data_IF_228611409688
#
_entry.id   IF_228611409688
#
_cell.length_a   1.000
_cell.length_b   1.000
_cell.length_c   1.000
_cell.angle_alpha   90.00
_cell.angle_beta   90.00
_cell.angle_gamma   90.00
#
_symmetry.space_group_name_H-M   'P 1'
#
loop_
_entity.id
_entity.type
_entity.pdbx_description
1 polymer ?
#
# COMPACT_ATOMS: atom_id res chain seq x y z
N UNK A 1 13.65 3.35 -18.73
CA UNK A 1 12.85 1.92 -18.76
C UNK A 1 12.41 2.10 -17.34
N UNK A 2 11.46 1.50 -17.26
CA UNK A 2 10.11 1.98 -16.02
C UNK A 2 10.26 0.89 -15.18
N UNK A 3 10.38 -0.47 -15.49
CA UNK A 3 10.96 -1.77 -14.29
C UNK A 3 11.88 -0.97 -13.43
N UNK A 4 12.93 -0.19 -14.24
CA UNK A 4 14.33 -0.18 -13.70
C UNK A 4 14.29 1.11 -12.57
N UNK A 5 13.23 2.03 -13.37
CA UNK A 5 13.07 3.16 -12.55
C UNK A 5 12.37 2.58 -10.78
N UNK A 6 11.63 2.13 -10.88
CA UNK A 6 11.07 1.52 -9.79
C UNK A 6 11.78 0.58 -8.81
N UNK A 7 12.96 -0.17 -9.40
CA UNK A 7 13.88 -0.64 -9.15
C UNK A 7 14.65 -0.12 -8.79
N UNK A 8 15.08 0.95 -8.99
CA UNK A 8 16.39 2.06 -8.56
C UNK A 8 15.88 2.57 -7.09
N UNK A 9 14.86 3.21 -7.59
CA UNK A 9 13.95 3.69 -5.99
C UNK A 9 13.96 2.96 -5.29
N UNK A 10 13.28 1.79 -5.01
CA UNK A 10 13.34 1.16 -3.97
C UNK A 10 14.28 0.54 -3.10
N UNK A 11 15.72 0.46 -3.94
CA UNK A 11 17.04 0.08 -3.99
C UNK A 11 17.72 0.82 -2.67
N UNK A 12 17.62 2.25 -3.45
CA UNK A 12 18.05 3.16 -3.20
C UNK A 12 17.79 3.37 -1.82
N UNK A 13 16.15 3.33 -1.47
CA UNK A 13 15.41 3.90 -0.18
C UNK A 13 15.81 2.46 0.87
N UNK A 14 16.16 1.21 0.34
CA UNK A 14 16.17 0.27 1.17
C UNK A 14 17.38 0.48 2.45
N UNK A 15 18.34 1.13 1.97
CA UNK A 15 19.72 0.41 2.98
C UNK A 15 20.11 -0.08 2.90
N UNK A 16 20.20 -1.37 1.65
CA UNK A 16 21.09 -2.68 1.73
C UNK A 16 21.94 -1.99 0.67
N UNK A 17 22.99 -2.81 0.94
CA UNK A 17 24.64 -2.82 0.02
C UNK A 17 24.22 -3.37 -1.14
N UNK A 18 23.07 -4.71 -0.95
CA UNK A 18 23.46 -5.38 -2.24
C UNK A 18 22.03 -6.15 -1.91
N UNK A 19 20.59 -6.09 -2.97
CA UNK A 19 19.34 -6.94 -2.54
C UNK A 19 19.03 -7.60 -4.23
N UNK A 20 18.29 -8.02 -3.78
CA UNK A 20 17.08 -8.59 -4.84
C UNK A 20 15.88 -7.38 -4.63
N UNK A 21 15.74 -6.87 -5.84
CA UNK A 21 14.62 -5.98 -6.68
C UNK A 21 13.79 -6.90 -7.20
N UNK A 22 12.21 -7.17 -6.59
CA UNK A 22 11.13 -7.79 -7.45
C UNK A 22 10.08 -6.14 -7.55
N UNK A 23 10.09 -6.18 -9.25
CA UNK A 23 8.74 -5.08 -9.38
C UNK A 23 8.37 -5.98 -10.27
N UNK A 24 6.54 -5.81 -9.23
CA UNK A 24 5.36 -6.32 -9.77
C UNK A 24 4.24 -5.24 -10.26
N UNK A 25 4.39 -5.41 -11.56
CA UNK A 25 3.34 -4.23 -11.84
C UNK A 25 2.28 -4.04 -12.66
N UNK A 26 1.96 -2.81 -12.78
CA UNK A 26 0.09 -2.94 -14.23
C UNK A 26 0.61 -3.58 -14.98
N UNK A 27 1.52 -1.90 -15.67
CA UNK A 27 1.58 -1.99 -17.10
C UNK A 27 3.04 -1.35 -16.65
N UNK A 28 4.19 -1.79 -17.18
CA UNK A 28 5.92 -1.93 -17.31
C UNK A 28 5.38 -1.54 -18.77
N UNK A 29 6.92 -0.84 -19.26
CA UNK A 29 7.14 -0.24 -20.36
C UNK A 29 6.40 -1.40 -22.22
N UNK A 30 5.68 -0.32 -22.59
CA UNK A 30 4.77 -0.90 -23.57
C UNK A 30 5.88 -1.07 -24.75
N UNK A 31 6.15 -2.06 -25.52
CA UNK A 31 7.42 -2.32 -26.66
C UNK A 31 6.09 -2.12 -27.74
N UNK A 32 6.33 -2.97 -28.99
CA UNK A 32 6.11 -3.29 -30.20
C UNK A 32 4.86 -4.03 -29.41
N UNK A 33 3.84 -4.15 -30.79
CA UNK A 33 2.69 -5.09 -30.75
C UNK A 33 2.35 -4.95 -29.87
N UNK A 34 2.26 -4.42 -28.56
CA UNK A 34 1.50 -3.92 -27.73
C UNK A 34 1.64 -4.77 -26.24
N UNK A 35 2.66 -5.66 -26.60
CA UNK A 35 3.48 -6.27 -25.37
C UNK A 35 4.37 -5.34 -24.40
N UNK A 36 3.93 -5.65 -22.96
CA UNK A 36 4.29 -5.15 -21.69
C UNK A 36 4.69 -5.97 -20.47
N UNK A 37 5.71 -4.90 -20.35
CA UNK A 37 6.42 -5.81 -18.79
C UNK A 37 5.36 -5.81 -17.47
N UNK A 38 5.49 -6.93 -17.08
CA UNK A 38 5.09 -7.12 -15.74
C UNK A 38 5.63 -7.60 -14.76
N UNK A 39 6.14 -8.43 -14.34
CA UNK A 39 7.24 -8.63 -13.56
C UNK A 39 8.94 -8.43 -14.00
N UNK A 40 9.51 -7.90 -13.29
CA UNK A 40 11.06 -8.20 -13.16
C UNK A 40 11.59 -8.42 -12.01
N UNK A 41 12.93 -9.07 -12.18
CA UNK A 41 13.77 -8.58 -10.79
C UNK A 41 15.41 -8.50 -11.61
N UNK A 42 15.70 -8.19 -10.51
CA UNK A 42 16.75 -7.62 -10.54
C UNK A 42 17.92 -7.93 -9.41
N UNK A 43 19.71 -8.51 -9.56
CA UNK A 43 20.48 -8.10 -8.67
C UNK A 43 20.96 -6.52 -8.58
N UNK A 44 20.75 -5.76 -7.30
CA UNK A 44 21.15 -4.23 -7.09
C UNK A 44 22.24 -3.64 -6.43
N UNK A 45 23.20 -3.24 -6.66
CA UNK A 45 24.37 -3.00 -6.37
C UNK A 45 24.71 -1.81 -6.21
N UNK A 46 25.42 -0.97 -5.32
CA UNK A 46 26.49 0.49 -5.88
C UNK A 46 27.23 0.98 -6.37
N UNK A 47 27.38 1.54 -7.57
CA UNK A 47 26.28 2.99 -7.47
C UNK A 47 24.94 2.66 -8.41
N UNK A 48 25.27 2.47 -9.34
CA UNK A 48 23.75 2.29 -10.56
C UNK A 48 24.38 0.80 -11.16
N UNK A 49 24.25 -0.62 -10.20
CA UNK A 49 24.54 -1.48 -11.17
C UNK A 49 23.17 -2.35 -10.61
N UNK A 50 22.48 -2.74 -11.76
CA UNK A 50 21.37 -2.96 -11.90
C UNK A 50 21.03 -4.33 -12.77
N UNK A 51 21.56 -6.08 -12.62
CA UNK A 51 21.64 -6.77 -13.20
C UNK A 51 20.14 -7.52 -13.25
N UNK A 52 19.23 -7.14 -14.61
CA UNK A 52 18.22 -7.83 -14.84
C UNK A 52 18.30 -9.49 -14.53
N UNK A 53 17.58 -10.30 -14.02
CA UNK A 53 17.89 -11.60 -14.05
C UNK A 53 16.30 -12.46 -14.23
N UNK A 54 15.29 -11.72 -14.45
CA UNK A 54 13.95 -11.94 -14.97
C UNK A 54 13.18 -10.90 -15.58
N UNK A 55 12.31 -11.15 -16.40
CA UNK A 55 11.59 -10.52 -17.09
C UNK A 55 10.45 -11.77 -17.45
N UNK A 56 9.65 -11.14 -17.44
CA UNK A 56 8.18 -11.47 -17.78
C UNK A 56 7.46 -10.44 -18.54
N UNK A 57 6.63 -10.92 -19.71
CA UNK A 57 6.02 -9.72 -21.11
C UNK A 57 4.26 -10.57 -21.03
N UNK A 58 3.61 -9.62 -20.99
CA UNK A 58 2.47 -9.49 -21.43
C UNK A 58 1.74 -9.28 -22.68
N UNK A 59 0.57 -9.63 -23.36
CA UNK A 59 -0.01 -9.22 -24.45
C UNK A 59 -1.40 -8.35 -23.83
N UNK A 60 -0.97 -6.64 -24.03
CA UNK A 60 -2.71 -5.71 -23.93
C UNK A 60 -3.88 -6.05 -24.55
N UNK A 61 -3.54 -6.83 -25.38
CA UNK A 61 -4.76 -7.36 -27.07
C UNK A 61 -5.66 -8.03 -26.69
N UNK A 62 -7.17 -7.92 -27.07
CA UNK A 62 -8.43 -8.91 -27.19
C UNK A 62 -8.13 -9.54 -28.28
N UNK A 63 -8.77 -10.82 -27.82
CA UNK A 63 -9.23 -11.07 -28.91
C UNK A 63 -8.54 -12.40 -29.79
N UNK A 64 -7.92 -12.57 -30.00
CA UNK A 64 -7.12 -13.57 -30.34
C UNK A 64 -6.10 -14.41 -29.91
N UNK A 65 -5.56 -15.59 -29.67
CA UNK A 65 -5.12 -17.09 -29.36
C UNK A 65 -3.02 -16.50 -29.99
N UNK A 66 -2.87 -15.80 -29.07
CA UNK A 66 -1.65 -14.83 -29.34
C UNK A 66 -0.85 -15.97 -28.95
N UNK A 67 0.11 -16.57 -29.34
CA UNK A 67 1.22 -17.27 -28.92
C UNK A 67 2.22 -15.81 -28.44
N UNK A 68 2.29 -15.65 -26.86
CA UNK A 68 3.06 -14.57 -26.56
C UNK A 68 4.38 -14.98 -26.28
N UNK A 69 4.65 -16.38 -25.67
CA UNK A 69 5.78 -17.10 -25.64
C UNK A 69 6.55 -17.25 -26.96
N UNK A 70 6.60 -17.22 -27.95
CA UNK A 70 7.15 -17.55 -29.09
C UNK A 70 7.07 -16.42 -29.97
N UNK A 71 6.59 -15.40 -29.44
CA UNK A 71 6.37 -13.94 -29.92
C UNK A 71 8.02 -13.37 -30.42
N UNK A 72 8.10 -13.19 -31.82
CA UNK A 72 9.35 -12.63 -32.02
C UNK A 72 10.05 -11.63 -31.05
N UNK A 73 9.62 -10.52 -30.23
CA UNK A 73 9.51 -9.76 -29.88
C UNK A 73 10.58 -10.49 -28.32
N UNK A 74 9.56 -11.49 -27.59
CA UNK A 74 10.23 -12.07 -26.44
C UNK A 74 11.43 -12.88 -26.79
N UNK A 75 11.21 -13.47 -28.10
CA UNK A 75 12.59 -14.07 -28.81
C UNK A 75 13.94 -13.16 -28.96
N UNK A 76 13.36 -11.64 -29.12
CA UNK A 76 14.65 -10.59 -29.60
C UNK A 76 15.20 -10.02 -27.97
N UNK A 77 14.13 -10.28 -27.13
CA UNK A 77 14.48 -9.67 -25.64
C UNK A 77 15.37 -11.12 -24.90
N UNK A 78 14.95 -12.13 -25.55
CA UNK A 78 15.83 -13.06 -25.00
C UNK A 78 17.29 -13.04 -25.40
N UNK A 79 17.16 -12.66 -26.17
CA UNK A 79 18.75 -12.44 -27.18
C UNK A 79 19.36 -10.64 -25.82
N UNK A 80 18.53 -10.12 -25.92
CA UNK A 80 18.96 -8.86 -25.43
C UNK A 80 19.97 -9.01 -23.99
N UNK A 81 19.07 -9.58 -23.00
CA UNK A 81 19.42 -10.09 -21.48
C UNK A 81 19.17 -11.86 -21.39
N UNK A 82 20.79 -12.13 -22.23
CA UNK A 82 20.71 -13.64 -22.34
C UNK A 82 21.43 -14.03 -21.01
N UNK A 83 21.88 -13.77 -19.55
CA UNK A 83 21.76 -14.17 -18.65
C UNK A 83 20.37 -14.29 -18.00
N UNK A 84 19.65 -13.39 -18.10
CA UNK A 84 17.95 -13.44 -17.74
C UNK A 84 17.29 -14.78 -18.14
N UNK A 85 16.14 -14.93 -17.15
CA UNK A 85 14.95 -15.87 -17.44
C UNK A 85 13.77 -15.04 -18.06
N UNK A 86 13.53 -15.00 -19.49
CA UNK A 86 13.01 -14.00 -20.09
C UNK A 86 11.44 -14.88 -20.79
N UNK A 87 9.91 -14.40 -19.83
CA UNK A 87 8.84 -15.37 -20.07
C UNK A 87 8.42 -14.35 -21.01
N UNK A 88 7.31 -14.93 -21.93
CA UNK A 88 6.10 -14.08 -22.40
C UNK A 88 4.64 -15.04 -22.12
N UNK A 89 4.07 -14.36 -21.45
CA UNK A 89 2.69 -14.88 -21.12
C UNK A 89 1.74 -14.52 -22.24
N UNK A 90 0.71 -15.55 -22.12
CA UNK A 90 -0.33 -15.72 -23.26
C UNK A 90 -1.70 -15.12 -22.18
N UNK A 91 -1.44 -15.92 -20.59
CA UNK A 91 -2.23 -15.55 -19.36
C UNK A 91 -2.12 -14.36 -19.01
N UNK A 92 -3.08 -14.20 -17.92
CA UNK A 92 -2.88 -13.33 -16.58
C UNK A 92 -1.46 -12.83 -15.62
N UNK A 93 -1.09 -11.75 -15.61
CA UNK A 93 0.00 -11.64 -14.79
C UNK A 93 -0.68 -11.56 -13.07
N UNK A 94 0.01 -11.57 -12.22
CA UNK A 94 -0.02 -11.15 -11.15
C UNK A 94 -1.48 -9.92 -10.86
N UNK A 95 -0.62 -8.87 -11.44
CA UNK A 95 -1.44 -7.64 -11.21
C UNK A 95 -2.87 -7.30 -12.39
N UNK A 96 -3.13 -8.49 -13.21
CA UNK A 96 -4.33 -7.97 -14.25
C UNK A 96 -5.11 -8.89 -13.75
N UNK A 97 -4.81 -10.11 -12.83
CA UNK A 97 -5.57 -11.21 -12.13
C UNK A 97 -6.66 -10.30 -11.09
N UNK A 98 -5.67 -9.66 -10.68
CA UNK A 98 -6.17 -8.81 -9.60
C UNK A 98 -7.26 -7.45 -10.06
N UNK A 99 -6.62 -7.02 -11.21
CA UNK A 99 -7.60 -5.79 -11.87
C UNK A 99 -8.55 -6.43 -11.62
N UNK A 100 -8.99 -7.52 -12.52
CA UNK A 100 -10.01 -8.36 -13.21
C UNK A 100 -10.86 -8.19 -11.87
N UNK A 101 -10.70 -8.97 -11.29
CA UNK A 101 -11.07 -9.25 -10.07
C UNK A 101 -11.46 -7.96 -9.36
N UNK A 102 -11.10 -7.13 -9.12
CA UNK A 102 -11.38 -5.51 -8.73
C UNK A 102 -12.55 -5.23 -10.09
N UNK A 103 -12.65 -5.38 -10.90
CA UNK A 103 -13.56 -5.06 -12.19
C UNK A 103 -14.71 -6.01 -11.73
N UNK A 104 -14.59 -7.24 -11.79
CA UNK A 104 -15.80 -8.45 -12.02
C UNK A 104 -16.62 -7.97 -10.49
N UNK A 105 -16.00 -7.68 -8.88
CA UNK A 105 -16.56 -7.20 -8.07
C UNK A 105 -17.41 -5.46 -8.37
N UNK A 106 -17.51 -4.93 -9.63
CA UNK A 106 -18.47 -3.69 -9.86
C UNK A 106 -17.32 -2.38 -8.97
N UNK A 107 -15.78 -2.31 -8.94
CA UNK A 107 -15.32 -1.33 -8.29
C UNK A 107 -14.05 -1.07 -9.76
N UNK A 108 -13.61 0.58 -9.37
CA UNK A 108 -12.99 0.10 -10.56
C UNK A 108 -11.89 -0.41 -10.66
N UNK A 109 -11.26 0.02 -11.92
CA UNK A 109 -9.91 -0.83 -11.83
C UNK A 109 -8.76 -0.27 -11.39
N UNK A 110 -8.55 0.35 -10.66
CA UNK A 110 -7.38 1.66 -10.05
C UNK A 110 -7.64 1.29 -8.34
N UNK A 111 -9.50 0.67 -8.45
CA UNK A 111 -9.62 0.49 -6.73
C UNK A 111 -9.09 -0.74 -6.13
N UNK A 112 -8.07 -0.99 -6.15
CA UNK A 112 -7.59 -2.55 -6.10
C UNK A 112 -7.25 -2.98 -4.72
N UNK A 113 -7.24 -1.87 -3.88
CA UNK A 113 -7.42 -1.94 -2.41
C UNK A 113 -8.83 -2.39 -1.46
N UNK A 114 -9.89 -1.76 -2.55
CA UNK A 114 -11.36 -2.48 -2.03
C UNK A 114 -10.88 -3.37 -2.30
N UNK A 115 -10.51 -4.51 -3.32
CA UNK A 115 -10.79 -6.05 -3.57
C UNK A 115 -9.85 -6.73 -2.18
N UNK A 116 -8.64 -6.04 -1.86
CA UNK A 116 -8.00 -5.98 -0.81
C UNK A 116 -8.64 -6.44 0.64
N UNK A 117 -9.51 -4.94 1.12
CA UNK A 117 -10.11 -4.90 2.13
C UNK A 117 -11.76 -6.53 2.22
N UNK A 118 -12.27 -6.73 1.26
CA UNK A 118 -13.09 -7.45 0.72
C UNK A 118 -12.21 -8.91 0.97
N UNK A 119 -10.96 -9.31 0.40
CA UNK A 119 -10.98 -10.46 0.89
C UNK A 119 -10.74 -11.21 2.30
N UNK A 120 -10.69 -10.32 3.20
CA UNK A 120 -10.54 -10.32 4.53
C UNK A 120 -11.96 -11.13 5.12
N UNK A 121 -12.78 -10.75 4.16
CA UNK A 121 -14.36 -11.35 4.57
C UNK A 121 -14.95 -12.92 3.55
N UNK A 122 -13.93 -12.99 3.05
CA UNK A 122 -13.67 -14.19 2.48
C UNK A 122 -13.54 -15.64 2.59
N UNK A 123 -14.04 -16.69 2.19
CA UNK A 123 -14.23 -18.16 2.62
C UNK A 123 -13.13 -18.91 1.38
N UNK A 124 -12.21 -19.66 1.91
CA UNK A 124 -11.30 -20.64 0.82
C UNK A 124 -12.37 -22.29 0.20
N UNK A 125 -13.26 -21.43 -1.01
CA UNK A 125 -13.75 -21.98 -1.46
C UNK A 125 -13.69 -22.95 -2.95
N UNK A 126 -12.44 -23.31 -2.63
CA UNK A 126 -11.82 -24.11 -3.96
C UNK A 126 -11.98 -23.62 -5.47
N UNK A 127 -11.95 -22.82 -5.39
CA UNK A 127 -12.33 -21.95 -6.93
C UNK A 127 -11.10 -22.34 -7.89
N UNK A 128 -11.48 -22.51 -9.32
CA UNK A 128 -10.13 -23.07 -10.36
C UNK A 128 -8.82 -22.37 -10.23
N UNK A 129 -7.70 -22.66 -10.38
CA UNK A 129 -6.83 -21.62 -10.57
C UNK A 129 -7.24 -20.32 -11.67
N UNK A 130 -6.76 -19.23 -11.13
CA UNK A 130 -7.43 -18.03 -11.58
C UNK A 130 -6.05 -17.74 -12.46
N UNK A 131 -4.78 -18.32 -12.62
CA UNK A 131 -4.06 -18.04 -13.27
C UNK A 131 -4.04 -19.33 -14.77
N UNK A 132 -4.41 -20.06 -14.73
CA UNK A 132 -5.19 -21.56 -15.67
C UNK A 132 -5.32 -20.77 -17.14
N UNK A 133 -4.79 -20.75 -17.62
CA UNK A 133 -5.11 -20.84 -19.60
C UNK A 133 -6.34 -21.01 -19.86
N UNK A 134 -6.72 -22.63 -19.61
CA UNK A 134 -8.36 -22.49 -19.54
C UNK A 134 -9.42 -21.25 -19.52
N UNK A 135 -9.55 -20.56 -18.39
CA UNK A 135 -9.84 -19.40 -18.31
C UNK A 135 -9.86 -18.43 -18.68
N UNK A 136 -8.94 -18.14 -18.91
CA UNK A 136 -8.38 -16.52 -19.03
C UNK A 136 -7.84 -16.16 -20.30
N UNK A 137 -8.74 -16.85 -21.56
CA UNK A 137 -8.11 -16.13 -22.64
C UNK A 137 -7.70 -15.12 -23.20
N UNK A 138 -8.63 -13.51 -22.28
CA UNK A 138 -8.53 -12.76 -22.77
C UNK A 138 -8.95 -11.25 -21.94
N UNK A 139 -8.10 -10.45 -21.44
CA UNK A 139 -8.28 -9.27 -20.12
C UNK A 139 -9.90 -9.16 -20.45
N UNK A 140 -10.83 -9.05 -21.48
CA UNK A 140 -12.05 -9.05 -21.49
C UNK A 140 -12.48 -10.18 -21.35
N UNK A 141 -12.32 -11.16 -22.13
CA UNK A 141 -13.31 -12.33 -21.96
C UNK A 141 -13.37 -12.79 -20.72
N UNK A 142 -12.23 -12.72 -19.63
CA UNK A 142 -11.87 -12.87 -18.06
C UNK A 142 -13.32 -12.57 -17.28
N UNK A 143 -13.49 -11.49 -17.42
CA UNK A 143 -14.76 -10.48 -17.13
C UNK A 143 -16.27 -11.81 -17.58
N UNK A 144 -16.37 -11.95 -18.91
CA UNK A 144 -17.38 -12.84 -19.22
C UNK A 144 -17.64 -14.31 -18.69
N UNK A 145 -16.29 -15.38 -18.81
CA UNK A 145 -16.03 -16.51 -18.45
C UNK A 145 -16.20 -16.60 -17.34
N UNK A 146 -15.97 -15.56 -16.41
CA UNK A 146 -15.92 -15.29 -14.68
C UNK A 146 -17.68 -15.28 -14.06
N UNK A 147 -18.37 -13.99 -14.68
CA UNK A 147 -19.69 -13.97 -14.46
C UNK A 147 -20.33 -14.69 -14.76
N UNK A 148 -20.26 -15.81 -15.92
CA UNK A 148 -20.99 -17.00 -15.76
C UNK A 148 -20.73 -17.80 -15.08
N UNK A 149 -19.53 -18.30 -14.92
CA UNK A 149 -18.84 -19.46 -14.34
C UNK A 149 -19.34 -19.23 -12.68
N UNK A 150 -19.15 -18.05 -12.54
CA UNK A 150 -19.50 -18.60 -10.66
C UNK A 150 -20.67 -17.31 -10.66
N UNK A 151 -21.68 -17.20 -11.52
CA UNK A 151 -22.55 -16.51 -11.21
C UNK A 151 -22.96 -14.86 -11.03
N UNK A 152 -21.77 -14.24 -11.69
CA UNK A 152 -21.82 -12.63 -11.08
C UNK A 152 -22.48 -11.95 -11.74
N UNK A 153 -23.22 -12.43 -12.70
CA UNK A 153 -23.93 -11.84 -13.67
C UNK A 153 -25.13 -10.83 -12.91
N UNK A 154 -24.92 -10.55 -11.88
CA UNK A 154 -25.59 -9.68 -11.61
C UNK A 154 -25.02 -8.32 -10.78
N UNK A 155 -25.15 -7.01 -10.80
CA UNK A 155 -24.21 -6.45 -10.36
C UNK A 155 -24.85 -5.68 -8.92
N UNK A 156 -25.99 -6.21 -8.28
CA UNK A 156 -26.19 -6.04 -7.25
C UNK A 156 -24.93 -6.92 -5.75
N UNK A 157 -24.31 -5.94 -5.81
CA UNK A 157 -22.93 -6.21 -4.99
C UNK A 157 -23.73 -6.69 -3.33
N UNK A 158 -24.62 -5.58 -2.61
CA UNK A 158 -25.50 -5.60 -1.39
C UNK A 158 -25.97 -7.37 -1.48
N UNK A 159 -26.23 -8.25 -2.76
CA UNK A 159 -27.33 -9.62 -2.51
C UNK A 159 -26.39 -10.42 -2.47
N UNK A 160 -24.93 -10.54 -3.54
CA UNK A 160 -23.98 -11.32 -3.55
C UNK A 160 -22.57 -10.77 -2.35
N UNK A 161 -22.48 -10.32 -1.62
CA UNK A 161 -21.25 -9.92 -0.63
C UNK A 161 -20.82 -11.17 -0.30
N UNK A 162 -20.79 -11.99 -0.03
CA UNK A 162 -20.17 -13.18 0.40
C UNK A 162 -19.27 -13.79 -1.01
N UNK A 163 -20.35 -14.18 -2.23
CA UNK A 163 -19.58 -14.64 -3.35
C UNK A 163 -18.28 -13.75 -3.58
N UNK A 164 -18.40 -11.98 -3.67
CA UNK A 164 -17.55 -11.25 -3.85
C UNK A 164 -16.52 -11.41 -3.10
N UNK A 165 -16.36 -11.92 -1.72
CA UNK A 165 -15.46 -12.19 -1.09
C UNK A 165 -14.78 -13.22 -0.60
N UNK A 166 -15.35 -14.28 -1.29
CA UNK A 166 -14.68 -15.55 -0.88
C UNK A 166 -14.35 -15.36 -2.81
N UNK A 167 -14.35 -14.27 -3.84
CA UNK A 167 -13.72 -14.60 -4.98
C UNK A 167 -12.66 -13.56 -4.73
N UNK A 168 -12.34 -12.59 -3.81
CA UNK A 168 -11.57 -11.47 -3.40
C UNK A 168 -10.34 -12.21 -2.54
N UNK A 169 -11.00 -13.20 -1.98
CA UNK A 169 -10.25 -14.08 -1.02
C UNK A 169 -9.26 -14.75 -1.61
N UNK A 170 -9.90 -15.58 -2.78
CA UNK A 170 -8.95 -16.47 -4.12
C UNK A 170 -8.01 -15.50 -4.46
N UNK A 171 -8.25 -14.50 -5.17
CA UNK A 171 -7.52 -13.64 -5.44
C UNK A 171 -6.24 -13.35 -5.01
N UNK A 172 -6.81 -13.06 -3.90
CA UNK A 172 -5.65 -12.44 -2.64
C UNK A 172 -4.86 -14.29 -2.10
N UNK A 173 -5.26 -14.66 -2.33
CA UNK A 173 -4.38 -15.96 -1.70
C UNK A 173 -3.41 -16.88 -2.90
N UNK A 174 -3.89 -17.02 -4.21
CA UNK A 174 -3.12 -17.34 -5.54
C UNK A 174 -2.40 -16.43 -5.84
N UNK A 175 -2.18 -15.06 -5.46
CA UNK A 175 -1.47 -14.16 -5.97
C UNK A 175 -0.24 -13.67 -5.25
N UNK A 176 -0.60 -13.36 -3.88
CA UNK A 176 0.61 -14.08 -2.67
C UNK A 176 1.35 -15.14 -2.81
N UNK A 177 0.53 -16.21 -3.39
CA UNK A 177 1.35 -17.49 -3.43
C UNK A 177 2.27 -17.33 -4.86
N UNK A 178 1.96 -16.80 -5.60
CA UNK A 178 2.69 -16.43 -6.57
C UNK A 178 3.85 -15.62 -6.45
N UNK A 179 3.91 -14.79 -5.72
CA UNK A 179 5.02 -13.83 -5.17
C UNK A 179 5.83 -14.68 -4.42
N UNK A 180 5.24 -15.05 -3.39
CA UNK A 180 6.03 -15.90 -2.23
C UNK A 180 6.96 -16.61 -3.06
N UNK A 181 6.56 -17.48 -4.08
CA UNK A 181 7.35 -18.49 -5.34
C UNK A 181 7.98 -18.11 -5.82
N UNK A 182 8.10 -16.74 -6.37
CA UNK A 182 8.66 -16.20 -7.67
C UNK A 182 9.77 -15.52 -6.32
N UNK A 183 10.01 -15.25 -4.97
CA UNK A 183 10.75 -14.49 -4.11
C UNK A 183 11.53 -16.10 -3.44
N UNK A 184 11.04 -17.38 -3.27
CA UNK A 184 11.86 -17.95 -3.36
C UNK A 184 12.54 -18.84 -4.56
N UNK A 185 12.19 -18.75 -5.53
CA UNK A 185 12.88 -19.10 -6.79
C UNK A 185 14.69 -18.22 -6.58
N UNK A 186 14.20 -17.00 -6.88
CA UNK A 186 15.48 -16.41 -6.78
C UNK A 186 16.41 -16.24 -5.51
N UNK A 187 15.61 -15.96 -4.69
CA UNK A 187 16.59 -16.38 -3.19
C UNK A 187 17.51 -17.05 -3.43
N UNK A 188 17.03 -18.59 -3.59
CA UNK A 188 17.25 -20.02 -3.66
C UNK A 188 18.77 -20.24 -4.87
N UNK A 189 17.99 -18.77 -6.01
CA UNK A 189 18.69 -18.90 -7.14
C UNK A 189 20.07 -18.55 -6.94
N UNK A 190 20.25 -17.22 -6.58
CA UNK A 190 21.16 -16.37 -6.16
C UNK A 190 21.79 -15.97 -4.47
N UNK A 191 21.38 -16.44 -3.34
CA UNK A 191 21.32 -16.93 -2.07
C UNK A 191 21.59 -15.25 -1.54
N UNK A 192 20.97 -14.13 -2.15
CA UNK A 192 20.92 -12.87 -1.62
C UNK A 192 19.80 -13.24 -0.63
N UNK A 193 20.17 -12.60 0.74
CA UNK A 193 18.64 -12.42 1.69
C UNK A 193 18.14 -11.24 1.52
N UNK A 194 18.86 -9.84 1.22
CA UNK A 194 17.71 -8.74 1.16
C UNK A 194 16.87 -8.47 -0.59
N UNK A 195 15.62 -8.61 -0.29
CA UNK A 195 14.76 -8.24 -0.96
C UNK A 195 14.19 -7.06 -0.85
N UNK A 196 13.99 -6.49 -1.91
CA UNK A 196 13.03 -5.07 -2.28
C UNK A 196 11.99 -5.43 -2.77
N UNK A 197 10.60 -5.14 -2.55
CA UNK A 197 9.21 -5.17 -3.38
C UNK A 197 9.15 -3.54 -3.78
N UNK A 198 8.49 -3.52 -5.45
CA UNK A 198 7.90 -2.42 -5.88
C UNK A 198 7.06 -2.60 -6.69
N UNK A 199 6.94 -1.32 -7.38
CA UNK A 199 5.51 -1.77 -8.58
C UNK A 199 4.20 -1.61 -7.38
N UNK A 200 3.39 -1.14 -8.40
CA UNK A 200 1.80 -1.42 -7.67
C UNK A 200 1.45 -2.36 -7.23
N UNK A 201 1.67 -3.61 -7.11
CA UNK A 201 1.34 -4.40 -6.80
C UNK A 201 1.84 -4.58 -5.15
N UNK A 202 3.20 -3.91 -4.90
CA UNK A 202 4.10 -3.95 -3.53
C UNK A 202 2.99 -2.95 -2.52
N UNK A 203 1.86 -2.16 -2.66
CA UNK A 203 1.36 -2.14 -1.88
C UNK A 203 0.33 -2.82 -1.35
N UNK A 204 0.24 -3.70 -1.92
CA UNK A 204 -0.62 -4.92 -0.90
C UNK A 204 -0.22 -5.12 0.17
N UNK A 205 -0.25 -4.50 1.17
CA UNK A 205 0.00 -5.09 3.05
C UNK A 205 0.02 -6.66 3.07
N UNK A 206 -1.11 -7.19 2.66
CA UNK A 206 -1.50 -8.83 3.32
C UNK A 206 -0.59 -9.21 2.58
N UNK A 207 -0.24 -9.11 1.06
CA UNK A 207 0.66 -10.18 1.03
C UNK A 207 2.37 -9.68 1.87
N UNK A 208 2.82 -8.47 1.24
CA UNK A 208 3.76 -7.88 2.30
C UNK A 208 3.82 -8.95 3.90
N UNK A 209 2.83 -8.49 4.63
CA UNK A 209 2.64 -9.48 6.00
C UNK A 209 3.02 -11.06 5.40
N UNK A 210 2.39 -11.43 4.98
CA UNK A 210 2.54 -12.70 4.76
C UNK A 210 3.99 -13.49 3.91
N UNK A 211 4.34 -12.72 3.19
CA UNK A 211 6.06 -13.13 2.53
C UNK A 211 7.19 -12.86 3.99
N UNK A 212 7.09 -11.65 4.85
CA UNK A 212 7.68 -12.23 6.14
C UNK A 212 7.50 -13.33 6.66
N UNK A 213 5.84 -13.57 7.64
CA UNK A 213 5.69 -14.90 7.62
C UNK A 213 6.41 -16.06 7.63
N UNK A 214 6.23 -16.53 5.79
CA UNK A 214 6.27 -17.34 5.21
C UNK A 214 8.38 -17.60 5.31
N UNK A 215 8.60 -16.06 4.88
CA UNK A 215 10.53 -16.42 4.76
C UNK A 215 10.65 -15.14 5.69
N UNK A 216 10.48 -15.90 7.46
CA UNK A 216 11.62 -14.68 8.39
C UNK A 216 12.66 -14.76 8.95
N UNK A 217 13.55 -15.65 7.79
CA UNK A 217 15.09 -15.78 7.76
C UNK A 217 15.20 -14.19 6.47
N UNK A 218 14.63 -13.33 5.44
CA UNK A 218 15.03 -12.91 4.87
C UNK A 218 14.79 -11.19 5.29
N UNK A 219 15.52 -10.48 4.63
CA UNK A 219 15.56 -9.14 5.12
C UNK A 219 14.71 -8.23 4.39
N UNK A 220 13.37 -7.93 4.26
CA UNK A 220 12.28 -7.33 3.59
C UNK A 220 12.34 -5.90 3.41
N UNK A 221 12.43 -5.29 2.30
CA UNK A 221 11.76 -4.04 2.19
C UNK A 221 10.95 -3.94 1.53
N UNK A 222 9.74 -2.57 1.78
CA UNK A 222 8.67 -2.76 0.64
C UNK A 222 8.35 -0.68 0.54
N UNK A 223 8.86 -0.77 -0.61
CA UNK A 223 8.29 0.80 -1.38
C UNK A 223 7.56 1.75 -1.05
N UNK A 224 7.39 2.24 -0.25
CA UNK A 224 6.18 3.22 0.32
C UNK A 224 5.55 4.01 -1.04
N UNK A 225 6.42 4.30 -1.95
CA UNK A 225 6.07 4.73 -3.50
C UNK A 225 6.31 3.90 -4.48
N UNK A 226 6.05 3.01 -4.32
CA UNK A 226 5.69 1.35 -5.24
C UNK A 226 5.02 1.76 -6.24
N UNK A 227 3.89 2.84 -6.31
CA UNK A 227 3.20 3.01 -7.72
C UNK A 227 3.95 3.94 -8.79
N UNK A 228 3.16 3.94 -9.76
CA UNK A 228 3.83 5.06 -10.67
C UNK A 228 4.43 6.54 -9.88
N UNK A 229 3.69 6.75 -9.10
CA UNK A 229 3.92 8.15 -8.50
C UNK A 229 5.43 8.34 -8.22
N UNK A 230 6.48 7.36 -7.50
CA UNK A 230 7.85 7.16 -7.55
C UNK A 230 8.78 7.02 -8.59
N UNK A 231 8.08 7.03 -9.80
CA UNK A 231 9.93 6.43 -10.48
C UNK A 231 9.71 8.18 -11.19
N UNK A 232 9.63 9.01 -11.00
CA UNK A 232 10.33 9.99 -11.75
C UNK A 232 11.41 10.17 -10.37
N UNK A 233 11.38 9.96 -9.07
CA UNK A 233 12.58 9.55 -8.45
C UNK A 233 13.58 8.63 -8.22
N UNK A 234 13.14 7.36 -8.75
CA UNK A 234 14.20 6.61 -9.54
C UNK A 234 14.70 6.75 -10.69
N UNK A 235 14.13 7.48 -11.65
CA UNK A 235 14.49 7.25 -12.68
C UNK A 235 15.93 8.63 -12.75
N UNK A 236 15.26 9.77 -11.55
CA UNK A 236 16.20 10.91 -11.23
C UNK A 236 17.57 10.20 -10.62
N UNK A 237 17.38 9.37 -9.66
CA UNK A 237 18.27 8.41 -8.71
C UNK A 237 19.13 7.70 -9.82
N UNK A 238 18.70 7.06 -10.63
CA UNK A 238 19.08 6.08 -11.71
C UNK A 238 20.50 7.09 -12.19
N UNK A 239 19.85 8.42 -12.65
CA UNK A 239 20.60 8.84 -13.64
C UNK A 239 22.09 9.85 -12.52
N UNK A 240 21.52 10.32 -11.54
CA UNK A 240 22.62 10.68 -10.52
C UNK A 240 23.67 9.71 -10.01
N UNK A 241 23.41 8.42 -9.77
CA UNK A 241 24.09 7.69 -9.16
C UNK A 241 25.14 7.02 -10.76
N UNK A 242 24.46 6.77 -11.92
CA UNK A 242 25.26 6.63 -12.82
C UNK A 242 26.31 7.68 -12.91
N UNK A 243 26.34 9.30 -13.12
CA UNK A 243 26.87 10.30 -13.57
C UNK A 243 28.12 10.01 -12.43
N UNK A 244 27.51 10.19 -10.77
CA UNK A 244 28.12 10.68 -9.98
C UNK A 244 29.09 9.73 -8.96
N UNK A 245 28.63 8.51 -9.14
CA UNK A 245 29.40 7.03 -8.65
C UNK A 245 29.28 6.98 -7.60
N UNK A 246 28.19 7.82 -7.02
CA UNK A 246 28.39 8.07 -5.28
C UNK A 246 27.48 6.81 -4.99
N UNK A 247 28.47 6.06 -3.96
CA UNK A 247 28.31 4.82 -3.16
C UNK A 247 27.79 5.24 -1.91
N UNK A 248 27.11 6.55 -1.36
CA UNK A 248 26.87 6.20 -0.67
C UNK A 248 25.39 5.89 -0.14
N UNK A 249 25.14 4.98 1.03
CA UNK A 249 24.22 4.03 1.04
C UNK A 249 23.08 4.98 2.14
N UNK A 250 21.99 5.23 1.84
CA UNK A 250 20.98 6.14 2.46
C UNK A 250 19.47 5.22 2.87
N UNK A 251 18.95 4.80 4.18
CA UNK A 251 17.85 4.68 3.87
C UNK A 251 16.98 5.87 3.97
N UNK A 252 15.40 5.10 3.83
CA UNK A 252 14.49 6.15 3.81
C UNK A 252 14.07 6.05 4.67
N UNK A 253 13.69 7.81 5.58
CA UNK A 253 13.46 7.96 6.81
C UNK A 253 12.09 8.30 6.81
N UNK A 254 11.58 8.76 6.27
CA UNK A 254 10.28 9.58 5.69
C UNK A 254 9.60 9.87 4.49
N UNK A 255 8.24 10.02 4.30
CA UNK A 255 8.16 10.34 2.71
C UNK A 255 7.52 11.71 2.79
N UNK A 256 7.64 12.38 3.31
CA UNK A 256 7.43 14.15 3.51
C UNK A 256 8.06 14.79 2.78
N UNK A 257 7.57 14.40 1.35
CA UNK A 257 8.41 15.39 0.01
C UNK A 257 7.57 16.54 -0.79
N UNK A 258 6.42 16.16 -0.30
CA UNK A 258 5.12 17.46 -1.19
C UNK A 258 5.17 18.87 -0.46
N UNK A 259 5.84 19.97 -1.00
CA UNK A 259 5.61 21.06 -0.42
C UNK A 259 4.43 22.45 -0.42
N UNK A 260 3.67 22.17 -0.06
CA UNK A 260 3.08 23.83 0.09
C UNK A 260 3.71 25.01 0.78
N UNK A 261 3.95 25.99 -0.36
CA UNK A 261 4.75 27.51 -0.06
C UNK A 261 3.54 28.20 1.08
N UNK A 262 2.73 27.67 1.51
CA UNK A 262 1.66 28.26 2.09
C UNK A 262 2.39 28.38 3.52
N UNK A 263 2.14 29.91 4.20
CA UNK A 263 2.39 29.64 5.49
C UNK A 263 1.07 29.99 5.95
N UNK A 264 1.16 28.80 7.19
CA UNK A 264 -0.35 28.53 7.68
C UNK A 264 -0.68 29.80 8.63
N UNK A 265 -1.57 30.49 8.63
CA UNK A 265 -2.30 31.30 9.22
C UNK A 265 -3.05 30.79 10.58
N UNK A 266 -2.68 31.81 11.72
CA UNK A 266 -2.56 31.19 12.96
C UNK A 266 -3.97 31.28 13.20
N UNK A 267 -5.39 30.21 13.09
CA UNK A 267 -6.39 30.34 13.01
C UNK A 267 -6.98 29.18 14.25
N UNK A 268 -8.05 29.84 14.81
CA UNK A 268 -8.50 28.88 16.05
C UNK A 268 -8.39 28.88 17.18
N UNK A 269 -8.67 28.22 18.00
CA UNK A 269 -8.40 27.85 19.26
C UNK A 269 -6.46 27.66 19.95
N UNK A 270 -6.09 28.44 20.96
CA UNK A 270 -4.55 27.84 21.32
C UNK A 270 -5.34 26.24 22.00
N UNK A 271 -3.97 25.14 22.29
CA UNK A 271 -3.96 24.07 22.06
C UNK A 271 -3.24 23.28 22.67
N UNK A 272 -2.62 22.39 23.69
CA UNK A 272 -1.67 21.62 23.74
C UNK A 272 -1.38 20.17 22.57
N UNK A 273 -0.18 19.57 23.01
CA UNK A 273 -0.75 18.30 22.31
C UNK A 273 -1.17 17.30 23.40
N UNK A 274 -1.47 17.66 24.68
CA UNK A 274 -2.24 17.27 26.04
C UNK A 274 -3.88 17.29 25.25
N UNK A 275 -4.45 18.74 25.17
CA UNK A 275 -5.56 18.53 24.97
C UNK A 275 -6.36 18.01 23.47
N UNK A 276 -4.86 17.52 22.44
CA UNK A 276 -5.75 16.64 21.46
C UNK A 276 -5.63 15.34 21.99
N UNK A 277 -4.64 14.94 22.51
CA UNK A 277 -4.72 13.46 23.30
C UNK A 277 -6.20 13.33 24.34
N UNK A 278 -6.32 14.40 25.02
CA UNK A 278 -7.54 14.67 25.69
C UNK A 278 -8.90 14.34 25.06
N UNK A 279 -8.66 15.25 23.87
CA UNK A 279 -10.21 14.99 22.95
C UNK A 279 -10.20 13.33 22.29
N UNK A 280 -9.28 13.01 21.34
CA UNK A 280 -9.29 11.74 21.27
C UNK A 280 -9.80 10.38 22.07
N UNK A 281 -9.40 10.91 23.52
CA UNK A 281 -9.70 9.49 24.85
C UNK A 281 -11.16 9.94 24.54
N UNK A 282 -11.91 10.99 24.32
CA UNK A 282 -12.98 11.53 24.19
C UNK A 282 -13.94 10.84 23.18
N UNK A 283 -13.30 10.37 22.75
CA UNK A 283 -13.74 9.77 21.20
C UNK A 283 -14.17 10.75 20.23
N UNK A 284 -13.34 12.05 20.07
CA UNK A 284 -13.24 12.86 18.83
C UNK A 284 -12.71 12.44 17.47
N UNK A 285 -13.30 12.88 17.06
CA UNK A 285 -12.19 12.75 15.45
C UNK A 285 -11.40 14.22 15.34
N UNK A 286 -10.15 14.10 15.09
CA UNK A 286 -8.96 14.96 14.80
C UNK A 286 -8.36 14.58 13.63
N UNK A 287 -8.45 15.99 12.71
CA UNK A 287 -7.93 15.80 11.40
C UNK A 287 -6.51 16.30 11.93
N UNK A 288 -5.01 16.32 11.10
CA UNK A 288 -3.93 16.84 11.02
C UNK A 288 -3.31 17.50 10.26
N UNK A 289 -2.88 18.67 10.41
CA UNK A 289 -2.46 19.43 9.08
C UNK A 289 -0.99 19.84 9.60
N UNK A 290 -0.21 19.41 9.15
CA UNK A 290 1.43 19.53 9.72
C UNK A 290 2.48 19.48 8.37
N UNK A 291 2.83 20.38 9.19
CA UNK A 291 4.69 20.40 7.41
C UNK A 291 4.44 20.31 5.98
N UNK A 292 4.83 19.95 5.55
CA UNK A 292 4.70 19.09 3.91
C UNK A 292 3.98 17.98 3.78
N UNK A 293 3.16 17.46 3.10
CA UNK A 293 2.46 16.49 2.80
C UNK A 293 3.03 15.30 2.67
N UNK A 294 2.57 14.35 2.70
CA UNK A 294 3.15 12.77 2.50
C UNK A 294 2.96 12.24 1.20
N UNK A 295 4.47 12.01 0.49
CA UNK A 295 4.12 11.23 -0.83
C UNK A 295 3.90 10.02 -1.03
N UNK A 296 3.18 9.35 -2.03
CA UNK A 296 2.83 8.49 -1.87
C UNK A 296 1.28 8.00 -1.50
N UNK A 297 0.21 6.54 -1.27
CA UNK A 297 -1.03 6.54 -1.20
C UNK A 297 -0.87 6.91 0.51
N UNK A 298 -0.06 6.80 1.85
CA UNK A 298 -0.19 6.64 2.71
C UNK A 298 0.38 7.56 3.89
N UNK A 299 -1.23 8.01 4.76
CA UNK A 299 -1.20 9.17 5.65
C UNK A 299 -0.10 8.67 6.93
N UNK A 300 0.90 9.76 7.24
CA UNK A 300 2.11 8.88 8.43
C UNK A 300 1.66 10.41 9.10
N UNK A 301 0.88 10.90 9.88
CA UNK A 301 0.71 11.84 10.63
C UNK A 301 0.92 13.55 10.58
N UNK A 302 1.20 13.72 8.88
CA UNK A 302 1.22 14.87 8.40
C UNK A 302 -0.70 15.68 7.83
N UNK A 303 -0.88 14.34 7.27
CA UNK A 303 -2.30 14.50 6.70
C UNK A 303 -3.27 13.37 7.18
N UNK A 304 -3.45 13.22 8.46
CA UNK A 304 -4.16 12.15 8.95
C UNK A 304 -5.33 12.93 9.24
N UNK A 305 -6.29 11.45 9.67
CA UNK A 305 -7.54 11.53 10.34
C UNK A 305 -7.46 10.49 11.72
N UNK A 306 -7.34 11.05 12.80
CA UNK A 306 -7.10 9.92 13.83
C UNK A 306 -8.16 10.01 15.02
N UNK A 307 -8.31 8.57 15.25
CA UNK A 307 -9.55 8.25 16.46
C UNK A 307 -8.94 7.24 17.43
N UNK A 308 -9.71 7.08 18.19
CA UNK A 308 -9.35 6.45 19.13
C UNK A 308 -9.69 5.15 19.01
N UNK A 309 -8.79 3.81 18.82
CA UNK A 309 -8.49 2.17 18.30
C UNK A 309 -9.21 1.59 19.44
N UNK A 310 -9.56 2.09 21.07
CA UNK A 310 -10.53 1.44 21.94
C UNK A 310 -11.67 1.38 20.87
N UNK A 311 -12.17 1.93 20.79
CA UNK A 311 -13.65 2.36 20.00
C UNK A 311 -14.45 1.24 19.03
N UNK A 312 -14.92 0.58 19.64
CA UNK A 312 -15.35 -0.82 18.78
C UNK A 312 -16.14 -0.64 17.72
N UNK A 313 -16.54 0.38 17.17
CA UNK A 313 -17.38 0.99 16.50
C UNK A 313 -16.80 1.88 15.75
N UNK A 314 -15.22 1.97 15.87
CA UNK A 314 -14.60 3.37 14.93
C UNK A 314 -14.70 3.23 13.66
N UNK A 315 -14.67 1.95 13.19
CA UNK A 315 -14.31 1.79 11.73
C UNK A 315 -15.70 2.08 10.80
N UNK A 316 -17.24 2.00 11.74
CA UNK A 316 -18.34 2.43 11.06
C UNK A 316 -18.42 3.96 11.17
N UNK A 317 -17.64 4.94 12.51
CA UNK A 317 -17.45 6.14 12.53
C UNK A 317 -16.61 7.04 11.50
N UNK A 318 -15.71 6.51 11.31
CA UNK A 318 -14.74 7.09 10.37
C UNK A 318 -15.02 6.56 8.86
N UNK A 319 -15.85 5.15 8.57
CA UNK A 319 -16.03 5.07 7.06
C UNK A 319 -16.85 5.89 6.93
N UNK A 320 -18.12 6.08 7.87
CA UNK A 320 -19.38 7.20 7.99
C UNK A 320 -18.83 8.88 7.29
N UNK A 321 -17.41 9.52 8.25
CA UNK A 321 -17.14 10.52 7.88
C UNK A 321 -16.21 10.43 6.85
N UNK A 322 -15.95 9.54 5.93
CA UNK A 322 -14.79 9.40 4.74
C UNK A 322 -15.86 8.68 3.71
N UNK A 323 -16.86 8.97 3.67
CA UNK A 323 -18.33 8.68 2.51
C UNK A 323 -17.98 7.11 2.24
N UNK A 324 -17.26 6.35 2.91
CA UNK A 324 -16.84 4.72 2.10
C UNK A 324 -17.25 3.67 2.36
N UNK A 325 -16.96 2.90 1.75
CA UNK A 325 -17.45 0.99 2.13
C UNK A 325 -17.33 0.75 3.20
N UNK A 326 -18.63 0.41 3.61
CA UNK A 326 -18.10 -0.53 5.07
C UNK A 326 -17.12 -1.55 5.45
N UNK A 327 -17.12 -2.29 4.43
CA UNK A 327 -15.95 -3.27 4.68
C UNK A 327 -14.58 -3.08 4.90
N UNK A 328 -14.01 -1.38 4.60
CA UNK A 328 -12.69 -1.28 4.26
C UNK A 328 -12.26 -1.51 5.64
N UNK A 329 -11.07 -1.64 5.99
CA UNK A 329 -10.12 -1.39 7.05
C UNK A 329 -9.42 -0.26 7.57
N UNK A 330 -8.62 -0.24 8.57
CA UNK A 330 -8.45 1.24 8.56
C UNK A 330 -6.78 0.74 9.36
N UNK A 331 -6.06 1.31 9.38
CA UNK A 331 -4.58 1.29 9.74
C UNK A 331 -4.67 1.70 10.94
N UNK A 332 -3.75 1.66 11.82
CA UNK A 332 -3.08 2.21 12.99
C UNK A 332 -1.51 3.01 13.04
N UNK A 333 -1.10 3.62 14.22
CA UNK A 333 -0.05 4.11 14.18
C UNK A 333 -0.16 3.80 15.79
N UNK A 334 1.22 3.11 16.33
CA UNK A 334 1.64 3.18 17.43
C UNK A 334 3.37 3.18 17.25
N UNK A 335 3.23 3.44 18.61
CA UNK A 335 4.64 4.04 19.19
C UNK A 335 5.74 2.73 19.08
N UNK A 336 6.58 3.13 18.29
CA UNK A 336 7.56 1.78 18.24
C UNK A 336 8.03 1.15 19.05
N UNK A 337 8.30 1.33 20.38
CA UNK A 337 8.80 1.05 21.72
C UNK A 337 7.68 -0.20 21.70
N UNK A 338 6.79 -0.20 21.63
CA UNK A 338 5.05 -0.77 21.81
C UNK A 338 4.74 -1.65 21.26
N UNK A 339 5.28 -1.80 19.87
CA UNK A 339 4.42 -2.68 18.67
C UNK A 339 4.44 -4.02 19.08
N UNK A 340 5.60 -4.41 19.27
CA UNK A 340 5.60 -5.81 19.11
C UNK A 340 5.01 -6.16 20.84
N UNK A 341 4.27 -5.20 20.96
CA UNK A 341 3.83 -5.46 22.39
C UNK A 341 1.91 -5.76 21.82
N UNK A 342 1.59 -5.73 20.65
CA UNK A 342 0.61 -5.23 20.09
C UNK A 342 0.15 -6.17 19.12
N UNK A 343 1.79 -6.44 18.26
CA UNK A 343 1.43 -6.94 16.84
C UNK A 343 2.33 -7.99 16.88
N UNK A 344 2.44 -9.09 16.15
CA UNK A 344 3.21 -9.92 15.60
C UNK A 344 4.07 -9.59 14.91
N UNK A 345 4.87 -9.07 14.74
CA UNK A 345 6.12 -8.18 14.21
C UNK A 345 7.53 -9.53 13.16
N UNK A 346 6.76 -10.78 13.64
CA UNK A 346 7.95 -11.36 12.56
C UNK A 346 9.38 -11.02 12.79
N UNK A 347 10.07 -10.37 14.21
CA UNK A 347 11.01 -9.96 14.14
C UNK A 347 11.54 -8.82 13.91
N UNK A 348 10.69 -8.08 12.96
CA UNK A 348 10.70 -7.05 12.71
C UNK A 348 10.89 -6.06 13.59
N UNK A 349 11.50 -4.86 14.31
CA UNK A 349 11.70 -3.73 15.14
C UNK A 349 10.66 -2.30 14.64
N UNK A 350 10.97 -1.94 13.31
CA UNK A 350 9.73 -1.10 13.08
C UNK A 350 8.86 -1.24 11.43
N UNK A 351 7.84 -0.69 11.81
CA UNK A 351 6.88 -0.43 9.98
C UNK A 351 6.69 0.72 9.70
N UNK A 352 7.69 2.05 9.53
CA UNK A 352 7.02 3.64 9.18
C UNK A 352 5.98 3.61 8.11
N UNK A 353 5.63 2.90 7.44
CA UNK A 353 5.32 3.37 6.28
C UNK A 353 3.92 2.71 5.70
N UNK A 354 3.04 2.33 7.08
CA UNK A 354 2.07 1.38 6.74
C UNK A 354 2.02 0.27 5.70
N UNK A 355 2.86 0.04 5.05
CA UNK A 355 3.25 -1.39 4.27
C UNK A 355 3.05 -2.83 3.86
N UNK A 356 2.97 -2.80 5.09
CA UNK A 356 3.21 -4.43 5.80
C UNK A 356 1.74 -4.44 7.14
N UNK A 357 0.57 -5.54 6.83
CA UNK A 357 0.09 -6.12 7.66
C UNK A 357 0.08 -6.99 8.95
N UNK A 358 -0.19 -6.93 10.08
CA UNK A 358 0.84 -8.34 10.89
C UNK A 358 -0.46 -8.56 11.73
N UNK A 359 -0.83 -9.66 12.27
CA UNK A 359 -1.60 -10.38 13.11
C UNK A 359 -1.33 -9.61 14.66
N UNK A 360 -2.63 -8.95 15.17
CA UNK A 360 -3.24 -8.46 16.50
C UNK A 360 -2.63 -9.82 17.70
N UNK A 361 -2.18 -9.46 18.34
CA UNK A 361 -1.89 -10.62 19.41
C UNK A 361 -3.46 -10.59 20.26
N UNK A 362 -3.76 -11.85 20.68
CA UNK A 362 -4.91 -12.45 21.03
C UNK A 362 -5.26 -11.34 22.51
N UNK A 363 -4.34 -11.37 23.08
CA UNK A 363 -4.13 -10.79 24.47
C UNK A 363 -4.41 -9.05 24.59
N UNK A 364 -4.53 -8.79 23.31
CA UNK A 364 -4.74 -7.26 22.40
C UNK A 364 -6.12 -6.92 21.92
N UNK A 365 -6.72 -7.44 21.23
CA UNK A 365 -7.60 -7.44 20.79
C UNK A 365 -9.22 -7.22 21.12
N UNK A 366 -8.78 -7.16 22.49
CA UNK A 366 -10.32 -6.55 23.01
C UNK A 366 -9.99 -4.70 23.78
N UNK A 367 -8.63 -4.74 23.31
CA UNK A 367 -8.22 -3.30 23.36
C UNK A 367 -8.17 -2.42 22.48
N UNK A 368 -8.02 -2.84 21.34
CA UNK A 368 -7.74 -2.02 20.17
C UNK A 368 -9.06 -2.15 19.36
N UNK A 369 -10.05 -3.02 19.29
CA UNK A 369 -10.86 -3.42 18.57
C UNK A 369 -11.19 -2.72 17.21
N UNK A 370 -11.18 -1.06 17.68
CA UNK A 370 -11.20 -0.35 16.34
C UNK A 370 -10.41 -0.34 15.07
N UNK A 371 -9.60 -0.85 14.88
CA UNK A 371 -8.25 -1.15 14.17
C UNK A 371 -8.03 -2.63 13.70
N UNK A 372 -9.00 -3.50 13.90
CA UNK A 372 -9.28 -5.26 13.93
C UNK A 372 -9.34 -5.21 12.71
N UNK A 373 -8.83 -5.58 11.66
CA UNK A 373 -9.91 -6.55 10.23
C UNK A 373 -10.01 -7.56 10.99
N UNK A 374 -11.13 -7.92 10.01
CA UNK A 374 -11.96 -9.45 10.44
C UNK A 374 -11.21 -10.57 10.13
N UNK A 375 -9.72 -10.60 9.69
CA UNK A 375 -8.60 -11.81 9.66
C UNK A 375 -7.52 -11.46 10.80
N UNK A 376 -7.82 -10.90 11.65
CA UNK A 376 -7.68 -10.07 12.42
C UNK A 376 -5.85 -9.94 12.65
N UNK A 377 -5.96 -9.14 11.32
CA UNK A 377 -4.18 -8.40 11.13
C UNK A 377 -5.34 -6.60 11.14
N UNK A 378 -4.10 -5.86 11.39
CA UNK A 378 -3.93 -4.83 11.02
C UNK A 378 -2.62 -4.13 10.62
N UNK A 379 -2.96 -3.03 9.62
CA UNK A 379 -1.64 -2.38 8.86
C UNK A 379 -1.43 -1.02 9.80
N UNK A 380 -0.06 -1.11 9.93
CA UNK A 380 0.29 -0.54 11.20
C UNK A 380 1.42 0.46 10.72
N UNK A 381 1.59 1.70 11.18
CA UNK A 381 3.07 2.50 11.26
C UNK A 381 3.62 2.41 12.60
N UNK A 382 4.88 2.13 12.54
CA UNK A 382 5.50 2.64 13.87
C UNK A 382 5.82 4.12 14.05
N UNK A 383 5.51 4.70 15.03
CA UNK A 383 5.92 6.15 14.69
C UNK A 383 7.19 6.24 16.66
N UNK A 384 8.50 6.52 16.02
CA UNK A 384 9.12 7.40 16.65
C UNK A 384 9.44 9.05 17.03
N UNK A 385 10.36 9.16 17.21
CA UNK A 385 10.66 10.77 17.24
C UNK A 385 11.49 11.45 16.17
N UNK A 386 11.55 10.61 15.04
CA UNK A 386 11.23 11.10 13.83
C UNK A 386 10.51 12.31 13.06
N UNK A 387 9.00 11.78 13.83
CA UNK A 387 7.86 12.70 13.39
C UNK A 387 7.18 12.99 14.96
N UNK A 388 8.04 14.50 15.32
CA UNK A 388 7.72 14.76 17.10
C UNK A 388 6.45 14.93 17.09
N UNK A 389 6.15 15.82 16.58
CA UNK A 389 4.29 16.15 16.94
C UNK A 389 3.01 14.75 17.23
N UNK A 390 3.66 13.86 16.05
CA UNK A 390 2.92 12.59 16.13
C UNK A 390 3.15 11.60 17.49
N UNK A 391 4.42 11.52 17.42
CA UNK A 391 5.18 10.80 18.81
C UNK A 391 4.99 11.25 20.03
N UNK A 392 4.63 12.53 20.22
CA UNK A 392 3.96 13.19 21.35
C UNK A 392 3.08 12.88 21.53
N UNK A 393 2.09 12.76 20.52
CA UNK A 393 0.62 12.89 20.66
C UNK A 393 0.43 11.41 21.16
N UNK A 394 1.02 10.43 20.46
CA UNK A 394 0.84 8.64 20.62
C UNK A 394 1.53 8.99 22.51
N UNK A 395 2.34 9.14 22.98
CA UNK A 395 2.93 9.72 24.33
C UNK A 395 2.30 10.27 25.11
N UNK A 396 1.57 11.48 24.60
CA UNK A 396 0.50 11.73 25.88
C UNK A 396 -1.07 10.97 25.46
N UNK A 397 -1.41 10.71 24.82
CA UNK A 397 -2.63 10.00 24.82
C UNK A 397 -2.52 8.25 25.09
N UNK A 398 -0.90 7.25 25.36
CA UNK A 398 -0.57 6.36 25.89
C UNK A 398 -0.41 7.11 27.50
N UNK A 399 -0.45 8.04 28.01
CA UNK A 399 -0.25 8.55 29.54
C UNK A 399 -1.82 8.69 29.75
N UNK A 400 -2.78 9.29 28.91
CA UNK A 400 -3.73 9.06 29.51
C UNK A 400 -5.11 7.76 29.24
N UNK A 401 -4.56 7.11 28.47
CA UNK A 401 -5.62 5.56 27.96
C UNK A 401 -5.02 3.82 28.62
N UNK A 402 -3.46 4.47 28.86
CA UNK A 402 -2.51 2.87 28.89
C UNK A 402 -2.60 2.23 27.43
N UNK A 403 -3.27 3.09 26.39
CA UNK A 403 -2.99 2.71 24.54
C UNK A 403 -2.21 3.34 24.12
N UNK A 404 -0.83 2.62 23.34
CA UNK A 404 -0.14 4.02 22.75
C UNK A 404 -0.10 3.58 21.28
N UNK A 405 -1.81 3.22 21.10
CA UNK A 405 -2.59 3.24 19.36
C UNK A 405 -3.34 3.92 19.32
N UNK A 406 -3.82 4.63 18.22
CA UNK A 406 -4.63 5.45 17.05
C UNK A 406 -4.77 5.02 15.85
N UNK A 407 -6.00 5.15 15.41
CA UNK A 407 -6.54 4.62 13.97
C UNK A 407 -5.93 5.96 13.45
N UNK A 408 -5.31 5.57 12.56
CA UNK A 408 -5.00 6.51 11.48
C UNK A 408 -5.14 6.01 9.91
N UNK A 409 -5.58 7.45 9.83
CA UNK A 409 -6.19 7.18 7.61
C UNK A 409 -6.38 8.38 7.51
N UNK A 410 -5.91 8.53 6.02
CA UNK A 410 -5.68 9.58 5.32
C UNK A 410 -6.75 11.12 5.61
N UNK A 411 -6.14 12.38 5.45
CA UNK A 411 -7.14 13.55 5.26
C UNK A 411 -8.15 13.66 3.99
N UNK A 412 -8.48 13.01 3.46
CA UNK A 412 -9.63 13.43 2.57
C UNK A 412 -10.92 12.96 2.59
N UNK A 413 -12.05 12.94 1.62
CA UNK A 413 -13.48 12.50 1.84
C UNK A 413 -12.96 11.47 0.40
N UNK A 414 -14.43 10.76 0.44
CA UNK A 414 -14.58 9.46 -0.60
C UNK A 414 -14.21 10.44 -1.85
N UNK A 415 -13.59 10.10 -2.55
CA UNK A 415 -13.55 10.91 -4.26
C UNK A 415 -12.96 11.97 -5.02
N UNK A 416 -11.81 12.37 -3.32
CA UNK A 416 -10.72 13.33 -3.40
C UNK A 416 -9.72 13.06 -2.83
N UNK A 417 -8.18 13.52 -3.25
CA UNK A 417 -6.74 13.54 -3.03
C UNK A 417 -6.69 13.54 -1.72
N UNK A 418 -5.45 12.84 -1.21
CA UNK A 418 -5.24 13.95 0.07
C UNK A 418 -4.58 15.26 0.10
N UNK A 419 -5.49 16.11 0.85
CA UNK A 419 -5.46 17.29 1.42
C UNK A 419 -3.82 17.66 1.11
N UNK A 420 -3.61 18.99 0.11
CA UNK A 420 -2.38 19.14 0.28
C UNK A 420 -2.15 20.43 0.79
N UNK A 421 -3.02 21.09 0.69
CA UNK A 421 -2.63 23.28 0.98
C UNK A 421 -3.46 23.01 2.45
N UNK A 422 -3.33 24.85 2.66
CA UNK A 422 -4.18 24.92 3.76
C UNK A 422 -5.59 24.80 3.49
N UNK A 423 -5.39 25.49 2.06
CA UNK A 423 -7.22 25.33 1.84
C UNK A 423 -7.95 24.18 1.76
N UNK A 424 -7.28 23.08 1.14
CA UNK A 424 -7.74 22.05 0.89
C UNK A 424 -7.93 21.61 2.40
N UNK A 425 -7.48 21.46 3.57
CA UNK A 425 -7.55 21.38 5.11
C UNK A 425 -8.76 21.54 5.40
N UNK A 426 -9.11 23.46 4.84
CA UNK A 426 -10.41 24.32 5.91
C UNK A 426 -11.79 23.98 5.21
N UNK A 427 -11.07 23.45 3.80
CA UNK A 427 -12.44 22.74 3.12
C UNK A 427 -12.92 21.60 3.33
N UNK A 428 -11.84 20.67 3.45
CA UNK A 428 -12.34 19.22 3.62
C UNK A 428 -13.00 18.66 5.32
N UNK A 429 -12.37 19.87 5.86
CA UNK A 429 -12.55 19.55 7.33
C UNK A 429 -13.94 20.22 7.33
N UNK A 430 -14.61 21.40 6.74
CA UNK A 430 -16.09 22.64 6.63
C UNK A 430 -17.33 21.13 6.37
N UNK A 431 -16.41 20.35 5.21
CA UNK A 431 -17.62 19.20 4.68
C UNK A 431 -17.80 17.78 5.29
N UNK A 432 -16.69 17.33 6.52
CA UNK A 432 -17.19 16.15 7.13
C UNK A 432 -17.37 16.69 8.36
N UNK A 433 -17.83 15.47 8.81
CA UNK A 433 -18.21 15.16 10.45
C UNK A 433 -17.11 15.38 11.37
N UNK A 434 -15.79 15.70 11.04
CA UNK A 434 -14.64 15.59 11.53
C UNK A 434 -14.62 16.60 12.65
N UNK A 435 -14.46 16.47 14.20
CA UNK A 435 -14.72 17.07 15.21
C UNK A 435 -13.52 18.44 15.12
N UNK A 436 -12.55 18.11 15.14
CA UNK A 436 -11.33 18.91 15.61
C UNK A 436 -10.47 18.98 14.31
N UNK A 437 -9.66 20.32 13.61
CA UNK A 437 -8.44 20.03 12.85
C UNK A 437 -7.83 20.65 13.71
N UNK A 438 -6.29 20.15 13.67
CA UNK A 438 -5.18 20.56 14.57
C UNK A 438 -4.00 20.74 13.49
N UNK A 439 -3.94 21.92 14.20
CA UNK A 439 -2.31 22.45 13.54
C UNK A 439 -1.10 22.50 14.75
N UNK A 440 -0.26 21.12 14.38
CA UNK A 440 0.33 21.38 15.82
C UNK A 440 1.89 22.62 15.64
N UNK A 441 2.13 22.75 14.16
CA UNK A 441 3.17 24.29 13.97
C UNK A 441 3.01 25.24 14.48
N UNK A 442 1.49 25.54 15.06
CA UNK A 442 0.91 26.88 15.49
C UNK A 442 0.20 26.26 16.65
N UNK A 443 0.31 25.27 17.03
CA UNK A 443 0.13 25.26 18.62
C UNK A 443 -1.78 25.33 18.72
N UNK A 444 -2.43 25.07 17.34
CA UNK A 444 -3.67 25.59 17.53
C UNK A 444 -4.85 24.51 16.61
N UNK A 445 -6.24 24.62 17.09
CA UNK A 445 -7.13 23.65 16.70
C UNK A 445 -8.17 25.03 16.09
N UNK A 446 -9.01 24.19 15.56
CA UNK A 446 -10.14 24.50 14.91
C UNK A 446 -11.69 23.03 15.51
N UNK A 447 -12.52 23.77 16.28
CA UNK A 447 -13.65 22.74 16.81
C UNK A 447 -15.07 23.71 16.36
N UNK A 448 -15.20 24.68 15.80
CA UNK A 448 -16.28 25.47 15.22
C UNK A 448 -16.35 26.23 13.95
N UNK A 449 -17.05 24.95 12.99
CA UNK A 449 -16.74 25.45 11.68
C UNK A 449 -17.64 26.62 11.51
N UNK A 450 -18.40 27.29 12.07
CA UNK A 450 -19.43 28.32 11.50
C UNK A 450 -18.79 29.47 11.84
N UNK A 451 -17.12 29.69 11.91
CA UNK A 451 -16.28 30.88 11.72
C UNK A 451 -15.55 30.90 10.77
N UNK A 452 -15.57 30.09 10.21
CA UNK A 452 -14.42 29.50 8.96
C UNK A 452 -14.90 30.34 7.50
N UNK A 453 -14.99 31.93 6.94
CA UNK A 453 -14.99 32.18 5.95
C UNK A 453 -13.62 32.03 5.24
N UNK A 454 -14.24 30.98 3.78
CA UNK A 454 -13.70 31.02 2.84
C UNK A 454 -13.82 32.17 1.18
#
# INVERSE_FOLDING_TARGET
>A
DHHLAHATLAFNNSGFKEALTFVIDRNGAMMEDRIRESESVFICKYPANFKTIYKNYFLVNKGQDYDVENHQLVSKMKKIFKDAEVKGDSTMNITKVYESATTLIGQHVLENGKTMGLAGYGKDKKFPDLMNDDLYFHYHGMEVGYKEHFGLQNKNFDKRKSLYADYAFQVQKQTQEMVLNLVKKFVKKTGIRNVCLTGGYALNVVTNGYLIEKLPHLNFYFEPLADDSGNSLGAAMDIYRTLTKDKTIRKLVHTFFNHTKEKIKPIGKKCSVADIAKALSKQKTVAVYYGKAESGPRALGHRSILFDARNKNAKDIVNKIKKREWYRPFACSVLEEDANEYFIMYGLNESPFMTISFPVRKEKKNIIPGVIHVDNSCRIQTVNNSIPHFFELLTEFKYLTNVPVLLNTSFNLAGEALVESYEDAIKTFKKSDIDILWFPETERNINDKSNLAI
#
